data_IF_400392188598
#
_entry.id   IF_400392188598
#
_cell.length_a   1.000
_cell.length_b   1.000
_cell.length_c   1.000
_cell.angle_alpha   90.00
_cell.angle_beta   90.00
_cell.angle_gamma   90.00
#
_symmetry.space_group_name_H-M   'P 1'
#
loop_
_entity.id
_entity.type
_entity.pdbx_description
1 polymer ?
#
# COMPACT_ATOMS: atom_id res chain seq x y z
N UNK A 1 18.37 24.75 39.58
CA UNK A 1 18.58 25.29 38.24
C UNK A 1 19.02 24.16 37.53
N UNK A 2 18.22 23.56 36.73
CA UNK A 2 19.29 22.25 35.34
C UNK A 2 17.97 22.79 33.96
N UNK A 3 19.22 23.65 33.33
CA UNK A 3 18.75 23.26 32.39
C UNK A 3 18.36 22.83 31.08
N UNK A 4 17.92 22.49 30.30
CA UNK A 4 18.46 21.84 28.89
C UNK A 4 17.42 22.45 27.78
N UNK A 5 17.05 23.82 27.01
CA UNK A 5 17.00 23.96 25.66
C UNK A 5 16.36 23.02 24.85
N UNK A 6 15.17 24.15 24.61
CA UNK A 6 14.22 24.04 23.37
C UNK A 6 14.90 24.23 22.21
N UNK A 7 15.61 22.87 21.46
CA UNK A 7 16.47 22.53 20.49
C UNK A 7 14.73 23.02 19.29
N UNK A 8 14.73 24.36 19.28
CA UNK A 8 14.65 24.74 17.72
C UNK A 8 15.42 24.74 16.50
N UNK A 9 15.59 23.55 16.05
CA UNK A 9 16.34 23.39 14.80
C UNK A 9 15.16 23.77 14.06
N UNK A 10 15.74 25.42 13.73
CA UNK A 10 15.67 26.10 12.57
C UNK A 10 16.74 25.79 11.56
N UNK A 11 16.74 24.42 11.17
CA UNK A 11 17.56 24.39 9.86
C UNK A 11 16.01 24.33 8.47
N UNK A 12 16.80 25.35 7.83
CA UNK A 12 16.24 26.06 6.79
C UNK A 12 16.50 24.98 5.67
N UNK A 13 15.25 24.26 5.86
CA UNK A 13 15.43 22.88 4.79
C UNK A 13 14.00 21.72 5.10
N UNK A 14 12.95 22.26 4.46
CA UNK A 14 12.10 21.31 4.33
C UNK A 14 11.47 20.89 6.10
N UNK A 15 9.82 21.68 6.27
CA UNK A 15 9.09 21.58 7.60
C UNK A 15 8.56 20.11 7.86
N UNK A 16 9.00 19.53 8.90
CA UNK A 16 9.04 18.14 9.28
C UNK A 16 7.68 17.83 9.07
N UNK A 17 6.62 18.63 9.49
CA UNK A 17 5.04 18.24 8.27
C UNK A 17 5.26 18.55 6.50
N UNK A 18 6.34 18.91 5.99
CA UNK A 18 6.85 18.52 4.72
C UNK A 18 6.94 17.11 4.20
N UNK A 19 7.99 17.05 4.97
CA UNK A 19 8.50 15.40 4.69
C UNK A 19 7.24 14.62 5.32
N UNK A 20 6.45 14.28 6.42
CA UNK A 20 5.26 13.84 6.61
C UNK A 20 4.68 13.48 5.36
N UNK A 21 3.79 14.54 5.02
CA UNK A 21 2.97 14.62 3.89
C UNK A 21 3.65 14.09 2.49
N UNK A 22 4.88 14.33 2.23
CA UNK A 22 5.69 13.66 0.98
C UNK A 22 5.62 11.97 1.18
N UNK A 23 5.80 11.48 2.53
CA UNK A 23 6.29 10.19 3.08
C UNK A 23 4.91 9.53 3.01
N UNK A 24 4.17 10.44 3.35
CA UNK A 24 2.73 9.69 3.50
C UNK A 24 1.78 9.46 1.53
N UNK A 25 1.96 10.55 0.74
CA UNK A 25 1.98 10.72 -0.93
C UNK A 25 2.55 9.74 -1.14
N UNK A 26 3.28 9.54 -0.96
CA UNK A 26 4.60 8.53 -1.63
C UNK A 26 4.15 7.10 -1.21
N UNK A 27 4.10 6.91 0.02
CA UNK A 27 3.52 5.56 0.61
C UNK A 27 2.45 4.80 0.06
N UNK A 28 1.12 5.88 0.25
CA UNK A 28 0.04 5.80 -0.55
C UNK A 28 -0.12 5.78 -1.91
N UNK A 29 0.58 6.48 -2.65
CA UNK A 29 0.73 5.97 -4.25
C UNK A 29 1.42 4.88 -4.71
N UNK A 30 2.37 4.32 -3.75
CA UNK A 30 3.01 3.06 -4.06
C UNK A 30 1.87 2.27 -3.63
N UNK A 31 1.38 1.92 -2.71
CA UNK A 31 0.30 1.39 -1.93
C UNK A 31 -1.03 1.07 -3.28
N UNK A 32 -1.20 2.49 -3.76
CA UNK A 32 -2.41 2.63 -4.74
C UNK A 32 -2.11 1.49 -6.21
N UNK A 33 -0.64 1.91 -6.95
CA UNK A 33 -0.29 1.35 -7.78
C UNK A 33 -0.42 -0.36 -7.60
N UNK A 34 0.31 -0.74 -6.55
CA UNK A 34 0.45 -2.44 -5.86
C UNK A 34 -0.64 -2.64 -6.21
N UNK A 35 -1.67 -1.94 -5.34
CA UNK A 35 -3.09 -2.82 -5.40
C UNK A 35 -4.01 -2.56 -7.03
N UNK A 36 -3.93 -1.54 -7.30
CA UNK A 36 -4.92 -1.58 -8.77
C UNK A 36 -4.14 -2.70 -9.69
N UNK A 37 -2.58 -2.99 -9.68
CA UNK A 37 -1.47 -3.97 -10.37
C UNK A 37 -2.10 -5.79 -9.96
N UNK A 38 -1.74 -5.77 -8.35
CA UNK A 38 -2.53 -6.82 -7.84
C UNK A 38 -3.79 -7.33 -8.04
N UNK A 39 -4.45 -6.20 -7.43
CA UNK A 39 -5.99 -6.47 -7.56
C UNK A 39 -6.84 -7.39 -8.90
N UNK A 40 -6.29 -7.33 -10.04
CA UNK A 40 -6.66 -7.36 -11.02
C UNK A 40 -6.30 -9.17 -11.62
N UNK A 41 -5.16 -9.55 -10.42
CA UNK A 41 -4.53 -10.63 -10.83
C UNK A 41 -5.37 -11.61 -9.82
N UNK A 42 -5.69 -11.62 -8.42
CA UNK A 42 -6.53 -12.04 -7.09
C UNK A 42 -8.02 -11.96 -8.27
N UNK A 43 -8.65 -10.96 -8.46
CA UNK A 43 -10.03 -10.84 -8.73
C UNK A 43 -10.03 -11.41 -10.28
N UNK A 44 -9.02 -12.05 -11.07
CA UNK A 44 -9.17 -12.66 -12.15
C UNK A 44 -8.72 -14.48 -11.48
N UNK A 45 -8.29 -14.57 -10.99
CA UNK A 45 -7.78 -15.84 -10.46
C UNK A 45 -9.26 -16.38 -9.50
N UNK A 46 -10.06 -15.25 -8.74
CA UNK A 46 -11.46 -15.32 -8.09
C UNK A 46 -12.46 -15.44 -9.45
N UNK A 47 -12.08 -15.34 -10.42
CA UNK A 47 -13.71 -15.02 -12.08
C UNK A 47 -13.42 -16.33 -12.43
N UNK A 48 -12.11 -16.66 -12.17
CA UNK A 48 -11.39 -18.17 -13.06
C UNK A 48 -12.33 -19.43 -11.78
N UNK A 49 -12.08 -19.41 -10.58
CA UNK A 49 -12.74 -20.35 -9.40
C UNK A 49 -14.14 -20.15 -9.35
N UNK A 50 -14.87 -19.09 -9.56
CA UNK A 50 -16.33 -19.04 -9.76
C UNK A 50 -16.88 -18.99 -11.46
N UNK A 51 -16.69 -19.13 -12.27
CA UNK A 51 -16.42 -19.45 -13.66
C UNK A 51 -16.29 -21.27 -13.88
N UNK A 52 -15.37 -21.57 -13.01
CA UNK A 52 -14.73 -23.15 -12.32
C UNK A 52 -15.49 -23.94 -11.45
N UNK A 53 -16.00 -23.26 -10.75
CA UNK A 53 -17.32 -23.86 -9.55
C UNK A 53 -16.14 -24.07 -8.34
N UNK A 54 -15.17 -23.81 -8.02
CA UNK A 54 -13.70 -24.68 -7.33
C UNK A 54 -13.15 -26.14 -7.57
N UNK A 55 -12.60 -26.55 -6.63
CA UNK A 55 -12.28 -27.47 -6.80
C UNK A 55 -13.03 -28.71 -7.28
N UNK A 56 -14.20 -28.38 -7.34
CA UNK A 56 -15.44 -29.54 -7.76
C UNK A 56 -15.72 -29.74 -9.08
N UNK A 57 -15.36 -28.66 -9.96
CA UNK A 57 -15.77 -28.70 -11.45
C UNK A 57 -14.86 -29.27 -12.21
N UNK A 58 -13.74 -29.59 -11.98
CA UNK A 58 -12.59 -30.09 -13.13
C UNK A 58 -12.71 -31.98 -12.84
N UNK A 59 -13.86 -32.31 -11.92
CA UNK A 59 -13.90 -33.56 -11.54
C UNK A 59 -15.11 -34.46 -12.66
N UNK A 60 -15.37 -34.15 -13.87
CA UNK A 60 -16.34 -34.34 -15.19
C UNK A 60 -15.40 -34.53 -16.49
N UNK A 61 -14.01 -34.98 -16.24
CA UNK A 61 -13.47 -35.72 -17.26
C UNK A 61 -13.11 -36.73 -16.66
N UNK A 62 -13.14 -38.48 -16.93
CA UNK A 62 -12.85 -39.50 -16.17
C UNK A 62 -11.56 -39.33 -15.93
#
# INVERSE_FOLDING_TARGET
MSECRRRRRTRSGISGRQLLLLQAGLAGGVITVLVIKELPGIMRELRIFRMTGGPGANRRYP
#
